data_IF_642167468892
#
_entry.id   IF_642167468892
#
_cell.length_a   1.000
_cell.length_b   1.000
_cell.length_c   1.000
_cell.angle_alpha   90.00
_cell.angle_beta   90.00
_cell.angle_gamma   90.00
#
_symmetry.space_group_name_H-M   'P 1'
#
loop_
_entity.id
_entity.type
_entity.pdbx_description
1 polymer ?
#
# COMPACT_ATOMS: atom_id res chain seq x y z
N UNK A 1 -34.61 -2.37 8.02
CA UNK A 1 -33.80 -2.22 6.84
C UNK A 1 -32.11 -2.15 6.87
N UNK A 2 -31.36 -3.41 6.08
CA UNK A 2 -30.04 -3.08 5.95
C UNK A 2 -29.50 -2.07 4.73
N UNK A 3 -28.77 -1.14 4.82
CA UNK A 3 -28.25 -0.40 4.21
C UNK A 3 -27.19 -1.44 3.60
N UNK A 4 -26.99 -1.94 2.68
CA UNK A 4 -26.07 -2.12 1.89
C UNK A 4 -25.58 -0.96 0.98
N UNK A 5 -24.49 -1.32 2.00
CA UNK A 5 -23.64 0.33 1.75
C UNK A 5 -22.47 0.04 0.30
N UNK A 6 -23.18 0.50 -0.80
CA UNK A 6 -22.47 0.11 -2.21
C UNK A 6 -20.99 -0.02 -1.89
N UNK A 7 -20.46 -1.25 -2.88
CA UNK A 7 -18.88 -1.39 -2.71
C UNK A 7 -17.99 -0.75 -3.29
N UNK A 8 -17.30 0.17 -2.46
CA UNK A 8 -15.99 0.28 -2.98
C UNK A 8 -15.30 -1.27 -2.71
N UNK A 9 -14.61 -1.42 -3.46
CA UNK A 9 -13.77 -2.96 -4.00
C UNK A 9 -12.28 -2.22 -2.98
N UNK A 10 -12.28 -2.66 -2.11
CA UNK A 10 -10.83 -2.23 -1.13
C UNK A 10 -10.55 -3.62 -1.57
N UNK A 11 -9.26 -3.40 -1.96
CA UNK A 11 -8.37 -5.28 -1.91
C UNK A 11 -7.31 -4.83 -0.81
N UNK A 12 -6.93 -5.30 -0.03
CA UNK A 12 -6.09 -5.71 1.17
C UNK A 12 -4.90 -6.76 0.82
N UNK A 13 -3.80 -6.52 0.72
CA UNK A 13 -2.82 -7.23 0.50
C UNK A 13 -1.42 -7.30 1.77
N UNK A 14 -0.31 -7.95 1.58
CA UNK A 14 0.21 -7.66 2.51
C UNK A 14 1.62 -8.10 1.83
N UNK A 15 2.47 -6.94 2.14
CA UNK A 15 4.07 -7.29 1.69
C UNK A 15 4.62 -7.51 2.47
N UNK A 16 5.93 -7.87 2.27
CA UNK A 16 6.95 -8.52 3.17
C UNK A 16 8.37 -7.22 2.66
N UNK A 17 9.14 -6.48 3.58
CA UNK A 17 10.48 -5.88 2.85
C UNK A 17 11.01 -6.38 3.98
N UNK A 18 12.17 -6.86 2.89
CA UNK A 18 13.13 -7.94 3.96
C UNK A 18 14.57 -6.69 4.04
N UNK A 19 14.45 -5.45 3.99
CA UNK A 19 15.33 -4.19 4.04
C UNK A 19 14.50 -3.33 4.68
N UNK A 20 14.93 -2.09 5.24
CA UNK A 20 14.64 -1.05 5.38
C UNK A 20 14.56 0.09 4.51
N UNK A 21 13.29 0.24 4.34
CA UNK A 21 12.96 1.10 2.65
C UNK A 21 12.63 2.25 3.42
N UNK A 22 12.21 2.95 2.29
CA UNK A 22 11.75 4.72 2.82
C UNK A 22 10.66 4.90 1.38
N UNK A 23 9.39 5.45 1.51
CA UNK A 23 8.55 5.56 0.81
C UNK A 23 8.18 7.52 1.20
N UNK A 24 8.22 8.23 -0.24
CA UNK A 24 7.77 9.27 -0.48
C UNK A 24 5.99 9.66 -0.19
N UNK A 25 5.85 10.50 0.54
CA UNK A 25 4.96 10.85 2.20
C UNK A 25 4.86 10.32 3.51
N UNK A 26 6.18 9.73 3.78
CA UNK A 26 6.86 9.06 5.30
C UNK A 26 8.42 9.27 5.42
N UNK A 27 8.57 10.90 5.84
CA UNK A 27 9.68 10.99 6.72
C UNK A 27 10.79 10.50 7.44
N UNK A 28 10.28 8.89 7.42
CA UNK A 28 11.21 8.10 8.42
C UNK A 28 11.65 7.11 7.28
N UNK A 29 12.71 6.09 7.77
CA UNK A 29 12.82 4.90 7.38
C UNK A 29 11.46 3.89 8.49
N UNK A 30 11.24 3.23 7.82
CA UNK A 30 10.37 1.87 7.54
C UNK A 30 11.09 0.82 8.26
N UNK A 31 11.41 0.15 8.97
CA UNK A 31 12.26 -1.22 9.24
C UNK A 31 11.59 -2.25 8.05
N UNK A 32 12.63 -2.99 8.37
CA UNK A 32 12.19 -4.27 7.59
C UNK A 32 10.78 -5.18 8.40
N UNK A 33 10.05 -5.63 7.50
CA UNK A 33 8.97 -6.34 8.11
C UNK A 33 7.82 -6.32 7.31
N UNK A 34 7.10 -7.06 7.58
CA UNK A 34 5.60 -7.53 6.94
C UNK A 34 4.50 -6.11 6.86
N UNK A 35 3.94 -5.23 6.09
CA UNK A 35 3.20 -4.35 5.93
C UNK A 35 2.11 -4.50 5.37
N UNK A 36 0.67 -4.28 5.90
CA UNK A 36 -0.61 -4.12 5.20
C UNK A 36 -0.67 -2.57 4.52
N UNK A 37 -1.14 -2.95 3.33
CA UNK A 37 -1.21 -2.77 1.85
C UNK A 37 -2.74 -2.38 1.88
N UNK A 38 -3.29 -1.38 2.09
CA UNK A 38 -4.95 -1.32 0.96
C UNK A 38 -4.72 -0.35 -0.21
N UNK A 39 -5.79 -0.81 -1.34
CA UNK A 39 -5.61 -0.10 -2.15
C UNK A 39 -7.19 0.20 -2.53
N UNK A 40 -7.44 1.14 -2.91
CA UNK A 40 -9.01 1.70 -2.85
C UNK A 40 -9.31 1.97 -4.44
N UNK A 41 -10.03 0.32 -5.15
CA UNK A 41 -9.94 1.01 -6.24
C UNK A 41 -11.32 0.54 -6.67
N UNK A 42 -11.93 1.83 -7.42
CA UNK A 42 -12.77 1.88 -7.90
C UNK A 42 -13.07 1.22 -9.34
N UNK A 43 -14.26 0.54 -9.05
CA UNK A 43 -15.00 -0.09 -10.24
C UNK A 43 -15.84 1.16 -11.22
N UNK A 44 -14.95 1.87 -12.34
CA UNK A 44 -15.40 2.50 -13.13
C UNK A 44 -16.25 1.66 -13.91
N UNK A 45 -17.33 1.87 -13.68
CA UNK A 45 -18.65 1.28 -14.40
C UNK A 45 -19.25 2.32 -15.33
N UNK A 46 -19.32 1.90 -16.45
CA UNK A 46 -19.41 2.92 -17.76
C UNK A 46 -18.63 2.45 -18.95
N UNK A 47 -17.93 2.08 -19.13
CA UNK A 47 -17.03 1.64 -20.47
C UNK A 47 -17.51 0.49 -20.77
N UNK A 48 -17.52 -0.23 -21.95
CA UNK A 48 -17.46 -1.60 -22.15
C UNK A 48 -16.32 -2.59 -21.63
N UNK A 49 -15.47 -2.62 -20.79
CA UNK A 49 -14.57 -2.34 -20.07
C UNK A 49 -14.35 -2.75 -18.85
N UNK A 50 -13.91 -3.72 -18.35
CA UNK A 50 -13.83 -3.38 -16.59
C UNK A 50 -12.37 -2.91 -16.52
N UNK A 51 -12.43 -1.58 -16.03
CA UNK A 51 -11.34 -0.59 -16.13
C UNK A 51 -10.86 -0.51 -14.77
N UNK A 52 -10.36 -0.80 -14.09
CA UNK A 52 -9.62 -0.23 -12.20
C UNK A 52 -9.30 0.59 -12.61
N UNK A 53 -9.32 1.89 -11.86
CA UNK A 53 -8.26 2.87 -11.54
C UNK A 53 -8.03 2.72 -10.03
N UNK A 54 -6.59 2.80 -9.55
CA UNK A 54 -6.15 2.95 -8.13
C UNK A 54 -6.35 4.41 -8.08
N UNK A 55 -7.22 3.88 -7.04
CA UNK A 55 -7.39 5.80 -6.32
C UNK A 55 -6.34 6.31 -5.13
N UNK A 56 -6.00 5.64 -4.34
CA UNK A 56 -5.24 5.54 -3.49
C UNK A 56 -5.06 4.23 -2.69
N UNK A 57 -3.33 4.54 -2.40
CA UNK A 57 -2.68 2.89 -2.22
C UNK A 57 -2.27 3.51 -0.39
N UNK A 58 -3.25 2.89 0.83
CA UNK A 58 -2.88 3.09 2.06
C UNK A 58 -2.01 1.92 2.65
N UNK A 59 -0.68 2.56 3.52
CA UNK A 59 -0.03 1.01 4.22
C UNK A 59 -0.56 1.57 5.37
N UNK A 60 -0.24 0.60 5.89
CA UNK A 60 -0.05 0.29 7.82
C UNK A 60 0.76 0.41 8.63
N UNK A 61 1.73 0.87 9.00
CA UNK A 61 3.10 1.06 9.21
C UNK A 61 3.28 1.64 10.78
N UNK A 62 4.04 1.45 11.30
CA UNK A 62 4.66 1.61 13.17
C UNK A 62 4.45 3.18 13.14
N UNK A 63 4.42 3.68 13.98
CA UNK A 63 4.41 4.67 14.24
C UNK A 63 5.56 5.57 15.11
N UNK A 64 5.91 6.66 15.33
CA UNK A 64 7.17 7.52 15.68
C UNK A 64 7.36 7.10 16.94
N UNK A 65 6.14 6.12 17.57
CA UNK A 65 6.11 5.90 18.96
C UNK A 65 6.65 4.21 18.73
N UNK A 66 6.89 3.22 19.91
CA UNK A 66 6.94 1.92 19.33
C UNK A 66 5.79 1.71 19.34
N UNK A 67 4.84 2.05 20.22
CA UNK A 67 2.92 1.50 20.38
C UNK A 67 2.47 1.63 19.47
N UNK A 68 2.39 2.81 18.81
CA UNK A 68 1.35 2.97 17.97
C UNK A 68 1.57 2.77 16.47
N UNK A 69 0.62 2.48 15.44
CA UNK A 69 0.48 2.14 14.79
C UNK A 69 -0.18 3.13 13.62
N UNK A 70 0.06 3.80 12.36
CA UNK A 70 0.02 5.17 11.29
C UNK A 70 -0.63 4.20 10.25
N UNK A 71 -1.96 4.75 9.81
CA UNK A 71 -2.27 4.67 8.13
C UNK A 71 -1.34 6.07 7.37
N UNK A 72 -1.03 5.57 6.85
CA UNK A 72 -0.10 6.47 5.43
C UNK A 72 -0.70 6.12 4.62
N UNK A 73 -1.38 7.64 3.54
CA UNK A 73 -1.24 7.26 1.88
C UNK A 73 0.39 7.33 1.40
N UNK A 74 0.49 6.42 0.44
CA UNK A 74 1.01 6.21 -0.53
C UNK A 74 1.20 6.35 -1.73
N UNK A 75 1.94 6.74 -2.78
CA UNK A 75 1.62 6.46 -4.04
C UNK A 75 2.15 5.20 -4.56
N UNK A 76 1.40 4.29 -5.39
CA UNK A 76 1.45 2.97 -5.57
C UNK A 76 2.94 2.62 -6.69
N UNK A 77 3.23 4.24 -7.36
CA UNK A 77 4.39 3.40 -8.03
C UNK A 77 5.45 3.67 -6.95
N UNK A 78 5.60 3.90 -6.22
CA UNK A 78 6.66 4.22 -5.14
C UNK A 78 6.47 3.05 -4.30
N UNK A 79 5.31 2.34 -4.01
CA UNK A 79 5.69 1.36 -3.18
C UNK A 79 5.75 0.53 -4.31
N UNK A 80 5.63 0.45 -5.73
CA UNK A 80 6.34 -0.64 -6.49
C UNK A 80 7.84 0.02 -6.47
N UNK A 81 8.56 0.91 -6.80
CA UNK A 81 9.97 1.19 -6.72
C UNK A 81 10.30 0.29 -5.72
N UNK A 82 9.46 1.33 -4.33
CA UNK A 82 10.46 0.51 -3.20
C UNK A 82 10.37 -1.20 -3.10
N UNK A 83 9.56 -2.29 -3.17
CA UNK A 83 9.90 -3.55 -3.43
C UNK A 83 10.86 -3.83 -4.71
N UNK A 84 11.04 -3.19 -6.29
CA UNK A 84 12.41 -3.38 -6.65
C UNK A 84 13.72 -3.08 -5.67
N UNK A 85 13.73 -2.27 -5.37
CA UNK A 85 14.91 -1.98 -4.43
C UNK A 85 15.07 -3.00 -3.55
N UNK A 86 14.04 -3.44 -2.95
CA UNK A 86 14.08 -4.40 -1.87
C UNK A 86 14.73 -5.94 -2.56
N UNK A 87 14.10 -6.29 -3.20
CA UNK A 87 14.47 -7.20 -4.08
C UNK A 87 15.88 -7.13 -4.84
N UNK A 88 16.24 -6.16 -5.62
CA UNK A 88 17.86 -6.18 -5.60
C UNK A 88 18.55 -6.25 -4.69
N UNK A 89 18.36 -5.57 -3.41
CA UNK A 89 19.39 -6.03 -2.47
C UNK A 89 19.32 -7.40 -1.79
N UNK A 90 18.03 -7.79 -2.06
CA UNK A 90 17.94 -9.40 -1.32
C UNK A 90 18.85 -10.19 -2.63
N UNK A 91 18.82 -9.69 -3.46
CA UNK A 91 19.27 -10.27 -5.08
C UNK A 91 21.08 -10.29 -5.20
N UNK A 92 21.38 -8.96 -4.02
CA UNK A 92 22.90 -9.13 -4.05
C UNK A 92 23.56 -9.27 -5.38
N UNK A 93 23.71 -7.58 -6.09
CA UNK A 93 24.88 -7.22 -6.73
C UNK A 93 25.55 -5.68 -6.95
#
# INVERSE_FOLDING_TARGET
MRVRCREHAHDRKTLTFEHPFRLKGIDRTLPAGTYQVITDEELIEGLSFLAYRSLSTMMVVPGKQASSIEMVTIDPLELRAAQDRDAAISQGL
#
